data_IF_795098994569
#
_entry.id   IF_795098994569
#
_cell.length_a   1.000
_cell.length_b   1.000
_cell.length_c   1.000
_cell.angle_alpha   90.00
_cell.angle_beta   90.00
_cell.angle_gamma   90.00
#
_symmetry.space_group_name_H-M   'P 1'
#
loop_
_entity.id
_entity.type
_entity.pdbx_description
1 polymer ?
#
# COMPACT_ATOMS: atom_id res chain seq x y z
N UNK A 1 -16.28 -5.82 -3.57
CA UNK A 1 -15.43 -5.45 -2.49
C UNK A 1 -16.50 -4.75 -1.67
N UNK A 2 -16.98 -4.34 -0.34
CA UNK A 2 -17.95 -3.50 0.81
C UNK A 2 -16.88 -3.20 1.42
N UNK A 3 -17.99 -3.07 3.04
CA UNK A 3 -16.98 -2.31 4.40
C UNK A 3 -16.38 -3.47 4.88
N UNK A 4 -15.51 -3.28 5.42
CA UNK A 4 -14.83 -4.26 6.52
C UNK A 4 -15.73 -4.63 7.85
N UNK A 5 -14.81 -5.01 8.58
CA UNK A 5 -15.55 -5.76 9.79
C UNK A 5 -15.82 -3.81 10.90
N UNK A 6 -15.01 -3.29 10.72
CA UNK A 6 -15.62 -2.01 11.05
C UNK A 6 -15.82 -0.63 10.61
N UNK A 7 -16.59 -1.25 9.35
CA UNK A 7 -17.12 -0.39 8.51
C UNK A 7 -16.83 0.69 8.06
N UNK A 8 -15.18 0.13 7.52
CA UNK A 8 -14.87 1.00 6.54
C UNK A 8 -14.61 0.23 4.86
N UNK A 9 -14.65 1.55 4.04
CA UNK A 9 -14.60 1.02 2.88
C UNK A 9 -13.40 1.08 2.20
N UNK A 10 -13.67 -0.62 1.86
CA UNK A 10 -12.55 -1.11 1.18
C UNK A 10 -12.76 -1.08 -0.74
N UNK A 11 -11.50 -0.45 -1.41
CA UNK A 11 -11.85 -0.54 -2.81
C UNK A 11 -10.68 -1.09 -3.29
N UNK A 12 -11.04 -1.77 -4.41
CA UNK A 12 -10.28 -2.39 -5.62
C UNK A 12 -9.75 -1.50 -6.58
N UNK A 13 -7.90 -1.28 -6.71
CA UNK A 13 -8.01 -0.68 -7.82
C UNK A 13 -6.54 -1.14 -8.40
N UNK A 14 -6.72 -1.33 -9.27
CA UNK A 14 -5.61 -1.63 -10.38
C UNK A 14 -4.57 -0.90 -10.44
N UNK A 15 -3.67 -1.30 -10.79
CA UNK A 15 -2.22 -0.64 -10.44
C UNK A 15 -2.27 0.03 -11.43
N UNK A 16 -2.30 0.12 -12.52
CA UNK A 16 -2.14 1.28 -13.72
C UNK A 16 -3.38 2.45 -12.96
N UNK A 17 -4.24 2.21 -12.38
CA UNK A 17 -4.73 3.64 -12.36
C UNK A 17 -4.62 4.14 -10.51
N UNK A 18 -3.52 3.53 -9.57
CA UNK A 18 -3.39 3.92 -8.26
C UNK A 18 -2.73 5.16 -7.90
N UNK A 19 -1.67 5.61 -9.04
CA UNK A 19 -0.83 6.86 -8.45
C UNK A 19 -1.82 7.96 -9.20
N UNK A 20 -3.04 7.64 -9.54
CA UNK A 20 -3.99 8.98 -10.18
C UNK A 20 -4.99 8.75 -8.77
N UNK A 21 -5.44 7.97 -8.45
CA UNK A 21 -6.25 7.85 -7.47
C UNK A 21 -5.78 8.37 -6.11
N UNK A 22 -4.34 7.81 -5.99
CA UNK A 22 -3.62 8.38 -4.67
C UNK A 22 -3.37 9.85 -4.65
N UNK A 23 -3.25 10.34 -5.37
CA UNK A 23 -3.67 11.97 -5.75
C UNK A 23 -4.72 12.30 -5.24
N UNK A 24 -5.55 11.39 -5.72
CA UNK A 24 -7.38 12.11 -5.78
C UNK A 24 -7.13 12.25 -4.13
N UNK A 25 -7.29 11.03 -3.29
CA UNK A 25 -7.39 10.48 -2.03
C UNK A 25 -6.54 12.03 -1.27
N UNK A 26 -5.41 12.06 -1.66
CA UNK A 26 -4.75 13.18 -0.79
C UNK A 26 -5.24 14.21 -1.60
N UNK A 27 -5.87 15.14 -2.22
CA UNK A 27 -6.41 16.33 -2.54
C UNK A 27 -7.81 16.61 -2.23
N UNK A 28 -8.55 15.11 -1.83
CA UNK A 28 -9.74 15.03 -1.11
C UNK A 28 -9.33 14.85 0.27
N UNK A 29 -8.07 14.65 1.26
CA UNK A 29 -7.84 15.46 1.99
C UNK A 29 -7.49 14.06 3.19
N UNK A 30 -7.12 12.84 2.07
CA UNK A 30 -6.25 11.99 3.48
C UNK A 30 -4.82 12.26 3.60
N UNK A 31 -4.78 12.66 4.56
CA UNK A 31 -3.85 13.34 5.28
C UNK A 31 -2.48 12.35 5.75
N UNK A 32 -3.21 11.24 6.42
CA UNK A 32 -2.53 10.17 6.62
C UNK A 32 -2.80 8.83 6.15
N UNK A 33 -1.29 8.36 5.88
CA UNK A 33 -1.56 6.68 5.63
C UNK A 33 -0.35 5.82 6.77
N UNK A 34 -2.17 5.45 7.45
CA UNK A 34 -1.75 4.88 9.15
C UNK A 34 -0.96 3.23 8.38
N UNK A 35 -1.18 2.46 7.28
CA UNK A 35 -0.42 1.91 7.43
C UNK A 35 -0.33 0.63 5.65
N UNK A 36 0.50 0.93 5.12
CA UNK A 36 0.78 -0.02 4.15
C UNK A 36 1.04 -1.05 3.89
N UNK A 37 0.54 -2.24 3.80
CA UNK A 37 0.85 -3.48 4.36
C UNK A 37 0.75 -4.36 3.08
N UNK A 38 1.47 -5.77 2.67
CA UNK A 38 1.25 -6.86 1.91
C UNK A 38 1.04 -8.20 2.41
N UNK A 39 0.22 -8.78 1.86
CA UNK A 39 -0.48 -10.29 1.60
C UNK A 39 -0.48 -11.03 0.82
N UNK A 40 0.05 -12.48 1.05
CA UNK A 40 -0.52 -13.46 -0.19
C UNK A 40 -1.81 -13.69 -0.08
N UNK A 41 -2.65 -13.97 -1.49
CA UNK A 41 -3.78 -13.54 -0.96
C UNK A 41 -3.86 -15.49 -1.12
N UNK A 42 -3.45 -16.08 -1.72
CA UNK A 42 -3.30 -17.72 -2.01
C UNK A 42 -1.65 -18.42 -2.39
N UNK A 43 -1.46 -19.43 -1.79
CA UNK A 43 0.15 -19.85 -2.45
C UNK A 43 -0.13 -20.34 -3.79
N UNK A 44 1.08 -19.79 -4.32
CA UNK A 44 0.78 -19.45 -5.76
C UNK A 44 0.31 -18.69 -6.41
N UNK A 45 -0.51 -17.62 -6.13
CA UNK A 45 -2.08 -17.06 -6.10
C UNK A 45 -1.25 -15.56 -6.62
N UNK A 46 -2.32 -14.50 -6.20
CA UNK A 46 -1.95 -13.04 -6.39
C UNK A 46 -1.30 -12.39 -5.20
N UNK A 47 -0.40 -11.57 -5.38
CA UNK A 47 -0.67 -11.08 -4.45
C UNK A 47 -0.94 -9.92 -3.70
N UNK A 48 -1.22 -9.40 -2.57
CA UNK A 48 -2.32 -7.79 -2.49
C UNK A 48 -0.99 -6.62 -2.24
N UNK A 49 -1.16 -5.55 -2.46
CA UNK A 49 -0.87 -4.32 -1.56
C UNK A 49 -2.10 -3.90 -1.14
N UNK A 50 -2.00 -3.46 0.31
CA UNK A 50 -3.18 -2.70 0.94
C UNK A 50 -2.62 -1.36 2.22
N UNK A 51 -3.36 -0.24 1.20
CA UNK A 51 -3.01 0.63 2.11
C UNK A 51 -4.17 1.10 3.47
N UNK A 52 -4.46 1.42 3.87
CA UNK A 52 -5.08 2.28 4.86
C UNK A 52 -4.91 3.88 5.39
N UNK A 53 -5.80 4.81 4.66
CA UNK A 53 -6.09 5.76 4.75
C UNK A 53 -6.99 6.31 6.20
N UNK A 54 -5.96 7.89 6.48
CA UNK A 54 -7.20 8.10 7.51
C UNK A 54 -7.28 9.70 7.07
N UNK A 55 -8.44 10.33 6.99
CA UNK A 55 -8.26 11.53 6.96
C UNK A 55 -8.39 12.31 8.33
N UNK A 56 -7.07 12.79 9.54
CA UNK A 56 -7.09 12.78 10.46
C UNK A 56 -7.59 14.34 10.31
N UNK A 57 -8.27 15.07 11.07
CA UNK A 57 -8.91 16.51 11.82
C UNK A 57 -8.43 16.67 13.70
N UNK A 58 -8.73 18.18 13.93
CA UNK A 58 -8.71 18.28 14.89
C UNK A 58 -9.98 18.02 15.89
N UNK A 59 -9.47 17.11 16.69
CA UNK A 59 -10.77 17.01 17.48
C UNK A 59 -12.22 15.82 16.68
N UNK A 60 -11.46 15.12 16.27
CA UNK A 60 -12.26 13.86 15.23
C UNK A 60 -12.35 13.05 16.21
N UNK A 61 -13.91 12.63 16.69
CA UNK A 61 -13.86 11.36 17.07
C UNK A 61 -13.95 9.83 16.43
N UNK A 62 -14.28 10.10 15.02
CA UNK A 62 -14.28 8.81 14.48
C UNK A 62 -14.34 9.60 12.54
N UNK A 63 -12.97 9.66 12.63
CA UNK A 63 -12.00 10.06 11.51
C UNK A 63 -12.66 9.41 10.47
N UNK A 64 -12.89 9.99 8.59
CA UNK A 64 -13.08 9.21 7.62
C UNK A 64 -11.67 8.00 7.41
N UNK A 65 -12.27 7.08 7.15
CA UNK A 65 -11.01 5.95 6.92
C UNK A 65 -11.71 5.36 5.44
N UNK A 66 -10.23 4.91 4.86
CA UNK A 66 -10.46 4.24 3.67
C UNK A 66 -9.09 3.08 3.27
N UNK A 67 -9.52 1.94 2.87
CA UNK A 67 -8.54 0.82 2.42
C UNK A 67 -8.96 0.78 0.86
N UNK A 68 -7.82 0.79 0.33
CA UNK A 68 -7.22 0.32 -0.59
C UNK A 68 -6.75 -0.80 -1.15
N UNK A 69 -7.29 -1.62 -1.48
CA UNK A 69 -6.46 -3.18 -2.10
C UNK A 69 -6.08 -2.80 -3.67
N UNK A 70 -4.73 -3.45 -3.55
CA UNK A 70 -4.40 -3.56 -5.07
C UNK A 70 -3.63 -4.85 -5.14
N UNK A 71 -3.97 -5.73 -6.19
CA UNK A 71 -4.06 -6.58 -6.38
C UNK A 71 -3.21 -7.23 -7.73
N UNK A 72 -1.59 -8.15 -7.61
CA UNK A 72 -0.59 -8.36 -8.53
C UNK A 72 -0.39 -9.71 -8.95
N UNK A 73 0.47 -9.32 -10.08
CA UNK A 73 0.23 -11.26 -10.35
C UNK A 73 1.70 -10.91 -9.85
N UNK A 74 2.41 -12.64 -9.23
CA UNK A 74 3.37 -12.71 -8.39
C UNK A 74 4.64 -13.15 -9.36
N UNK A 75 4.62 -12.79 -10.87
CA UNK A 75 5.60 -12.85 -11.86
C UNK A 75 6.03 -11.76 -12.09
N UNK A 76 5.20 -10.52 -12.03
CA UNK A 76 6.11 -9.09 -12.20
C UNK A 76 5.21 -8.05 -11.43
N UNK A 77 4.84 -8.22 -9.99
CA UNK A 77 4.67 -7.67 -8.95
C UNK A 77 5.09 -5.99 -8.95
N UNK A 78 4.44 -5.03 -9.65
CA UNK A 78 4.49 -3.43 -9.84
C UNK A 78 3.82 -2.86 -9.92
N UNK A 79 4.07 -1.98 -8.88
CA UNK A 79 3.14 -0.88 -7.92
C UNK A 79 3.45 0.47 -8.32
N UNK A 80 3.19 1.29 -8.36
CA UNK A 80 3.82 2.52 -8.59
C UNK A 80 3.80 2.94 -6.96
N UNK A 81 5.00 3.52 -6.62
CA UNK A 81 4.94 3.71 -5.29
C UNK A 81 4.20 5.21 -4.69
N UNK A 82 4.01 5.75 -3.74
CA UNK A 82 3.36 6.86 -3.42
C UNK A 82 4.24 7.12 -2.10
N UNK A 83 5.39 6.97 -2.07
CA UNK A 83 6.87 7.92 -1.32
C UNK A 83 6.64 9.45 -1.24
N UNK A 84 6.02 10.09 -2.72
CA UNK A 84 5.93 11.55 -2.91
C UNK A 84 4.89 12.17 -2.59
N UNK A 85 3.90 11.30 -1.75
CA UNK A 85 2.44 12.14 -1.60
C UNK A 85 2.74 11.79 0.11
N UNK A 86 3.17 10.73 0.54
CA UNK A 86 3.31 10.28 1.97
C UNK A 86 4.60 9.39 2.54
N UNK A 87 5.08 10.44 2.89
CA UNK A 87 6.84 9.89 3.05
C UNK A 87 6.49 8.81 4.25
N UNK A 88 5.55 8.82 5.10
CA UNK A 88 5.47 6.79 5.63
C UNK A 88 5.48 5.72 5.01
N UNK A 89 5.39 5.58 3.72
CA UNK A 89 5.35 4.41 2.65
C UNK A 89 6.75 4.13 2.80
N UNK A 90 7.58 4.51 3.44
CA UNK A 90 9.08 4.61 2.78
C UNK A 90 9.44 3.28 3.30
N UNK A 91 9.54 3.04 4.77
CA UNK A 91 9.81 1.52 5.13
C UNK A 91 8.96 0.39 5.23
N UNK A 92 7.36 0.53 5.07
CA UNK A 92 6.66 0.14 4.73
C UNK A 92 6.55 -0.88 3.08
N UNK A 93 6.60 0.10 2.34
CA UNK A 93 6.58 -0.66 1.06
C UNK A 93 8.26 -0.84 0.93
N UNK A 94 9.02 -0.94 1.29
CA UNK A 94 10.31 -1.81 1.15
C UNK A 94 10.20 -2.87 2.50
N UNK A 95 9.43 -3.03 3.38
CA UNK A 95 9.11 -4.08 3.85
C UNK A 95 8.18 -5.19 2.97
N UNK A 96 7.66 -4.77 2.24
CA UNK A 96 6.78 -5.75 1.71
C UNK A 96 7.61 -5.94 0.31
N UNK A 97 8.33 -5.17 -0.04
CA UNK A 97 9.10 -5.05 -1.49
C UNK A 97 10.46 -6.97 -0.33
N UNK A 98 10.80 -6.35 0.13
CA UNK A 98 11.22 -7.61 1.05
C UNK A 98 11.07 -8.71 1.44
N UNK A 99 9.58 -8.49 1.92
CA UNK A 99 9.03 -10.30 2.13
C UNK A 99 8.34 -10.93 1.42
N UNK A 100 7.66 -9.66 0.09
CA UNK A 100 6.95 -10.55 -0.87
C UNK A 100 7.89 -10.44 -1.87
N UNK A 101 8.21 -9.32 -2.67
CA UNK A 101 9.20 -9.00 -3.48
C UNK A 101 8.04 -8.22 -4.74
N UNK A 102 7.29 -7.46 -3.84
CA UNK A 102 6.36 -6.62 -4.42
C UNK A 102 7.20 -5.37 -5.04
N UNK A 103 7.58 -4.92 -6.10
CA UNK A 103 8.26 -3.84 -6.44
C UNK A 103 7.34 -2.36 -7.23
N UNK A 104 8.14 -1.51 -5.94
CA UNK A 104 7.65 -0.43 -6.13
C UNK A 104 8.11 0.70 -6.74
N UNK A 105 7.81 1.44 -7.49
CA UNK A 105 7.78 2.00 -9.15
C UNK A 105 8.29 3.33 -8.52
N UNK A 106 9.71 3.85 -8.18
CA UNK A 106 9.83 5.18 -8.11
C UNK A 106 10.01 5.60 -6.96
N UNK A 107 10.29 4.24 -6.04
CA UNK A 107 10.10 4.48 -4.84
C UNK A 107 12.06 4.81 -4.70
N UNK A 108 12.53 6.20 -3.77
CA UNK A 108 13.79 6.71 -3.70
C UNK A 108 14.87 5.64 -3.45
N UNK A 109 14.46 4.18 -2.38
CA UNK A 109 15.66 3.53 -1.97
C UNK A 109 14.70 2.66 -1.84
N UNK A 110 14.79 1.40 -3.01
CA UNK A 110 13.91 0.30 -2.62
C UNK A 110 14.78 -0.46 -2.43
N UNK A 111 15.02 -1.06 -1.10
CA UNK A 111 15.85 -1.81 -0.80
C UNK A 111 15.62 -2.60 0.08
N UNK A 112 15.97 -4.27 0.48
CA UNK A 112 16.15 -4.57 1.58
C UNK A 112 16.35 -4.19 3.10
N UNK A 113 15.09 -4.54 4.42
CA UNK A 113 15.50 -3.58 5.69
C UNK A 113 15.31 -4.79 6.50
N UNK A 114 14.89 -5.80 6.87
CA UNK A 114 14.66 -6.78 7.59
C UNK A 114 15.31 -7.76 7.17
N UNK A 115 15.58 -7.97 6.42
CA UNK A 115 16.70 -9.68 5.64
C UNK A 115 18.27 -9.27 5.50
N UNK A 116 18.97 -10.11 5.94
CA UNK A 116 20.27 -9.66 4.89
C UNK A 116 20.57 -9.36 3.44
N UNK A 117 21.06 -8.40 3.24
CA UNK A 117 21.52 -8.04 1.91
C UNK A 117 21.89 -9.67 1.14
N UNK A 118 22.44 -10.30 1.44
CA UNK A 118 23.00 -11.63 0.96
C UNK A 118 21.56 -12.51 0.79
N UNK A 119 20.16 -12.18 0.74
CA UNK A 119 19.57 -12.96 0.84
C UNK A 119 18.82 -13.48 -0.30
N UNK A 120 18.93 -14.72 -0.93
CA UNK A 120 18.17 -14.55 -2.17
C UNK A 120 16.65 -15.42 -2.20
N UNK A 121 15.73 -14.50 -2.62
CA UNK A 121 14.32 -14.93 -2.83
C UNK A 121 13.67 -13.81 -1.81
N UNK A 122 12.13 -14.37 -1.67
CA UNK A 122 11.08 -13.60 -1.15
C UNK A 122 9.97 -14.38 -0.75
#
# INVERSE_FOLDING_TARGET
LGFDYQGIEILQIKSENWLSIAVALYAYGFNYLRSQCAYDVAPGGLLASVYHFTKVQNNADQPEEICIKIFVSRQKPKIPSIFWIWKSADFQERESYDMLGISYENHPRLKRILMPDTWMGW
#
